data_IF_880902955683
#
_entry.id   IF_880902955683
#
_cell.length_a   1.000
_cell.length_b   1.000
_cell.length_c   1.000
_cell.angle_alpha   90.00
_cell.angle_beta   90.00
_cell.angle_gamma   90.00
#
_symmetry.space_group_name_H-M   'P 1'
#
loop_
_entity.id
_entity.type
_entity.pdbx_description
1 polymer ?
#
# COMPACT_ATOMS: atom_id res chain seq x y z
N UNK A 1 9.86 1.41 34.27
CA UNK A 1 10.73 1.35 33.64
C UNK A 1 11.26 0.77 32.66
N UNK A 2 12.35 0.30 32.81
CA UNK A 2 12.97 -0.93 32.42
C UNK A 2 12.54 -2.46 31.42
N UNK A 3 11.65 -3.17 32.31
CA UNK A 3 10.61 -3.79 31.82
C UNK A 3 9.69 -3.25 31.09
N UNK A 4 8.99 -1.87 31.16
CA UNK A 4 7.81 -1.78 30.39
C UNK A 4 8.11 -1.30 28.63
N UNK A 5 9.56 -0.63 28.76
CA UNK A 5 10.48 -1.01 27.54
C UNK A 5 11.04 -2.09 26.76
N UNK A 6 10.98 -3.11 27.79
CA UNK A 6 11.46 -4.45 27.22
C UNK A 6 9.77 -5.31 26.66
N UNK A 7 9.00 -5.23 27.47
CA UNK A 7 7.59 -5.29 27.13
C UNK A 7 7.15 -5.10 25.92
N UNK A 8 7.63 -3.83 25.35
CA UNK A 8 6.85 -3.24 24.41
C UNK A 8 8.20 -3.39 22.93
N UNK A 9 9.34 -3.65 23.39
CA UNK A 9 10.18 -4.47 22.47
C UNK A 9 9.47 -5.99 22.18
N UNK A 10 9.07 -6.34 23.08
CA UNK A 10 8.96 -8.43 22.85
C UNK A 10 7.09 -7.74 22.05
N UNK A 11 6.80 -6.82 22.09
CA UNK A 11 5.12 -6.50 21.56
C UNK A 11 5.45 -6.19 19.82
N UNK A 12 6.74 -5.48 19.94
CA UNK A 12 6.70 -4.90 18.69
C UNK A 12 7.79 -6.25 17.73
N UNK A 13 8.49 -7.22 18.48
CA UNK A 13 9.14 -8.01 18.09
C UNK A 13 8.11 -9.32 17.82
N UNK A 14 7.25 -9.70 18.59
CA UNK A 14 6.33 -10.11 18.27
C UNK A 14 4.98 -9.97 16.59
N UNK A 15 4.89 -8.28 16.35
CA UNK A 15 4.46 -8.60 15.51
C UNK A 15 5.38 -8.37 14.32
N UNK A 16 6.61 -8.05 14.12
CA UNK A 16 7.56 -7.98 13.48
C UNK A 16 8.22 -9.60 12.95
N UNK A 17 7.47 -10.26 13.57
CA UNK A 17 7.83 -11.69 13.44
C UNK A 17 6.37 -12.23 12.83
N UNK A 18 5.38 -11.84 13.29
CA UNK A 18 3.68 -12.22 12.61
C UNK A 18 3.60 -11.84 10.95
N UNK A 19 4.33 -10.05 11.01
CA UNK A 19 4.21 -9.98 10.03
C UNK A 19 5.16 -10.64 8.28
N UNK A 20 6.11 -11.30 8.93
CA UNK A 20 7.19 -12.04 8.31
C UNK A 20 6.95 -13.23 7.69
N UNK A 21 6.09 -13.98 8.45
CA UNK A 21 5.18 -15.02 8.66
C UNK A 21 4.01 -15.06 7.02
N UNK A 22 3.51 -13.82 8.00
CA UNK A 22 2.43 -13.40 7.14
C UNK A 22 2.69 -13.10 5.68
N UNK A 23 3.85 -12.55 5.55
CA UNK A 23 4.10 -11.93 3.95
C UNK A 23 4.93 -13.10 2.99
N UNK A 24 6.19 -13.91 3.89
CA UNK A 24 7.19 -14.58 2.95
C UNK A 24 6.77 -16.19 3.33
N UNK A 25 5.82 -16.58 4.00
CA UNK A 25 5.23 -18.09 4.36
C UNK A 25 3.92 -18.13 4.19
N UNK A 26 3.34 -17.19 4.02
CA UNK A 26 1.63 -17.54 4.21
C UNK A 26 1.32 -17.03 3.05
N UNK A 27 1.80 -16.02 1.96
CA UNK A 27 1.69 -15.00 1.31
C UNK A 27 0.22 -14.03 0.89
N UNK A 28 0.19 -13.84 2.68
CA UNK A 28 -1.15 -13.38 2.86
C UNK A 28 -1.05 -11.87 2.41
N UNK A 29 -1.08 -11.30 1.57
CA UNK A 29 -0.84 -10.02 0.65
C UNK A 29 -2.04 -9.07 1.41
N UNK A 30 -3.37 -9.51 1.50
CA UNK A 30 -4.54 -8.47 1.87
C UNK A 30 -3.80 -7.75 3.34
N UNK A 31 -2.90 -8.72 4.51
CA UNK A 31 -2.97 -8.23 5.70
C UNK A 31 -1.58 -6.77 5.33
N UNK A 32 -1.60 -6.31 4.32
CA UNK A 32 -0.69 -5.24 3.96
C UNK A 32 -1.25 -4.35 3.58
N UNK A 33 -1.95 -3.88 3.54
CA UNK A 33 -3.15 -2.77 2.92
C UNK A 33 -3.48 -1.83 4.00
N UNK A 34 -3.05 -0.84 4.48
CA UNK A 34 -3.52 0.20 6.03
C UNK A 34 -4.44 0.83 5.63
N UNK A 35 -4.83 1.25 4.30
CA UNK A 35 -5.67 2.61 4.07
C UNK A 35 -5.21 4.01 4.63
N UNK A 36 -4.78 4.12 5.61
CA UNK A 36 -5.17 5.31 6.35
C UNK A 36 -4.02 6.52 5.66
N UNK A 37 -5.09 7.26 5.59
CA UNK A 37 -4.82 8.66 5.14
C UNK A 37 -3.97 9.34 4.36
N UNK A 38 -3.43 8.32 3.36
CA UNK A 38 -2.33 8.44 2.07
C UNK A 38 -2.87 8.19 0.91
N UNK A 39 -2.68 9.16 0.09
CA UNK A 39 -2.37 9.00 -1.61
C UNK A 39 -1.58 7.71 -1.97
N UNK A 40 -0.74 6.92 -1.33
CA UNK A 40 0.36 6.16 -1.55
C UNK A 40 0.04 4.64 -1.96
N UNK A 41 -1.73 4.62 -1.87
CA UNK A 41 -1.80 2.62 -1.55
C UNK A 41 -0.80 2.31 -2.86
N UNK A 42 -1.12 3.07 -3.97
CA UNK A 42 -0.72 2.46 -5.28
C UNK A 42 1.02 2.40 -5.33
N UNK A 43 1.86 2.94 -4.60
CA UNK A 43 3.31 3.36 -4.16
C UNK A 43 3.69 1.68 -3.36
N UNK A 44 2.46 1.64 -2.14
CA UNK A 44 3.05 0.39 -1.52
C UNK A 44 2.85 -0.89 -1.75
N UNK A 45 1.83 -0.73 -2.95
CA UNK A 45 1.21 -1.68 -3.53
C UNK A 45 2.05 -2.72 -4.39
N UNK A 46 2.60 -1.55 -5.49
CA UNK A 46 3.84 -1.49 -6.38
C UNK A 46 5.03 -2.25 -5.43
N UNK A 47 5.16 -1.65 -4.45
CA UNK A 47 6.70 -1.99 -3.61
C UNK A 47 6.60 -3.23 -2.70
N UNK A 48 5.65 -3.36 -2.23
CA UNK A 48 5.05 -4.79 -1.77
C UNK A 48 5.17 -6.09 -2.70
N UNK A 49 4.43 -5.60 -4.42
CA UNK A 49 5.11 -6.40 -5.23
C UNK A 49 6.35 -6.69 -5.18
N UNK A 50 6.89 -5.50 -5.63
CA UNK A 50 8.84 -6.15 -5.85
C UNK A 50 9.50 -6.90 -4.76
N UNK A 51 8.62 -6.80 -3.13
CA UNK A 51 9.63 -7.64 -2.69
C UNK A 51 8.64 -9.13 -2.47
N UNK A 52 7.66 -9.18 -2.79
CA UNK A 52 6.82 -10.15 -2.78
C UNK A 52 7.40 -11.36 -3.87
N UNK A 53 7.41 -10.78 -5.57
CA UNK A 53 8.16 -11.57 -6.39
C UNK A 53 9.74 -11.22 -7.22
N UNK A 54 10.12 -9.96 -6.45
CA UNK A 54 11.75 -10.18 -6.90
C UNK A 54 12.52 -10.75 -4.88
N UNK A 55 12.82 -12.08 -4.70
CA UNK A 55 13.33 -12.24 -3.82
C UNK A 55 14.47 -11.47 -3.79
N UNK A 56 14.52 -9.95 -2.63
CA UNK A 56 16.04 -9.58 -2.24
C UNK A 56 16.46 -10.68 -1.18
N UNK A 57 16.06 -11.81 -0.93
CA UNK A 57 16.42 -12.88 0.06
C UNK A 57 16.30 -14.02 -0.74
N UNK A 58 17.22 -14.75 -0.87
CA UNK A 58 16.67 -16.07 -1.04
C UNK A 58 15.66 -16.86 -0.23
N UNK A 59 15.15 -18.25 -0.38
CA UNK A 59 14.03 -18.79 0.06
C UNK A 59 14.53 -18.98 1.53
N UNK A 60 16.43 -19.77 1.48
CA UNK A 60 16.98 -19.84 2.78
C UNK A 60 16.96 -18.73 3.28
N UNK A 61 17.33 -17.21 2.84
CA UNK A 61 18.11 -16.22 3.56
C UNK A 61 16.40 -15.68 4.73
N UNK A 62 15.22 -16.01 3.81
CA UNK A 62 13.84 -15.64 4.53
C UNK A 62 13.27 -16.39 5.81
N UNK A 63 13.62 -17.98 5.50
CA UNK A 63 13.73 -19.09 6.87
C UNK A 63 14.56 -18.25 8.11
N UNK A 64 15.60 -17.79 7.89
CA UNK A 64 17.30 -17.48 8.14
C UNK A 64 16.87 -16.22 8.84
N UNK A 65 16.18 -15.43 8.90
CA UNK A 65 15.71 -14.06 9.30
C UNK A 65 14.60 -14.52 10.18
N UNK A 66 13.76 -15.14 9.83
CA UNK A 66 12.71 -15.62 10.49
C UNK A 66 13.17 -16.38 11.79
N UNK A 67 13.66 -17.19 11.99
CA UNK A 67 14.53 -18.28 13.16
C UNK A 67 15.48 -16.49 13.69
N UNK A 68 15.82 -15.97 13.21
CA UNK A 68 16.55 -15.18 13.39
C UNK A 68 15.58 -14.00 14.98
N UNK A 69 14.90 -13.38 14.57
CA UNK A 69 13.47 -13.07 15.05
C UNK A 69 13.39 -13.89 16.23
N UNK A 70 12.90 -15.11 16.08
CA UNK A 70 12.51 -16.20 17.35
C UNK A 70 13.61 -16.23 18.31
N UNK A 71 15.07 -16.39 17.73
CA UNK A 71 15.67 -16.56 18.81
C UNK A 71 16.22 -15.20 19.23
N UNK A 72 16.10 -14.06 19.40
CA UNK A 72 16.03 -12.75 19.59
C UNK A 72 15.05 -12.22 20.33
N UNK A 73 13.63 -13.21 20.35
CA UNK A 73 12.46 -13.21 20.99
C UNK A 73 12.36 -13.99 22.39
N UNK A 74 13.35 -14.93 22.09
CA UNK A 74 13.68 -16.12 23.39
C UNK A 74 14.81 -15.29 24.16
N UNK A 75 15.72 -14.40 23.70
CA UNK A 75 16.67 -13.41 24.24
C UNK A 75 15.91 -12.02 25.17
N UNK A 76 14.98 -11.64 24.98
CA UNK A 76 13.82 -10.98 25.38
C UNK A 76 13.38 -11.11 26.26
N UNK A 77 12.96 -12.67 26.21
CA UNK A 77 12.10 -13.19 27.04
C UNK A 77 12.66 -13.62 28.36
N UNK A 78 13.92 -14.02 28.19
CA UNK A 78 14.89 -14.07 29.13
C UNK A 78 15.95 -13.06 30.43
N UNK A 79 15.53 -12.15 28.86
CA UNK A 79 15.85 -10.35 29.68
C UNK A 79 14.42 -10.02 30.72
N UNK A 80 13.49 -9.90 29.96
CA UNK A 80 12.26 -9.59 30.47
C UNK A 80 12.11 -10.84 32.11
N UNK A 81 12.50 -11.70 31.98
CA UNK A 81 12.34 -12.70 33.19
C UNK A 81 13.55 -11.70 34.36
N UNK A 82 14.71 -12.02 33.82
CA UNK A 82 16.06 -11.91 35.07
C UNK A 82 15.36 -10.38 35.33
N UNK A 83 15.02 -9.47 34.69
CA UNK A 83 15.33 -7.81 34.92
C UNK A 83 13.24 -7.85 36.10
N UNK A 84 13.14 -8.55 36.00
CA UNK A 84 11.53 -8.63 36.84
C UNK A 84 11.73 -8.95 38.39
N UNK A 85 12.73 -10.15 38.14
CA UNK A 85 13.46 -10.76 39.55
C UNK A 85 14.50 -9.56 39.94
N UNK A 86 15.41 -9.49 39.40
CA UNK A 86 17.01 -8.80 40.04
C UNK A 86 16.64 -7.27 39.08
N UNK A 87 16.71 -6.22 39.80
CA UNK A 87 16.69 -4.94 39.00
C UNK A 87 17.81 -4.44 38.80
N UNK A 88 18.38 -3.65 37.82
CA UNK A 88 18.86 -3.38 37.18
C UNK A 88 19.56 -1.86 38.16
N UNK A 89 21.09 -2.08 39.09
CA UNK A 89 21.21 -0.96 39.78
C UNK A 89 21.91 0.31 39.16
N UNK A 90 22.48 -0.51 37.75
CA UNK A 90 23.52 1.00 37.32
C UNK A 90 22.55 1.93 36.72
N UNK A 91 22.57 3.23 37.37
CA UNK A 91 20.98 3.90 37.07
C UNK A 91 21.60 4.91 35.81
N UNK A 92 23.04 4.68 35.34
CA UNK A 92 23.64 5.65 34.56
C UNK A 92 24.06 5.34 33.19
N UNK A 93 23.25 3.97 32.70
CA UNK A 93 23.01 3.70 31.34
C UNK A 93 21.98 4.32 31.04
N UNK A 94 22.11 4.83 29.74
CA UNK A 94 20.85 5.28 28.78
C UNK A 94 20.72 4.21 28.08
N UNK A 95 19.04 4.32 27.56
CA UNK A 95 18.54 2.97 27.57
C UNK A 95 19.56 2.57 25.60
N UNK A 96 19.92 3.22 25.10
CA UNK A 96 20.86 2.47 23.91
C UNK A 96 22.02 1.79 24.73
N UNK A 97 22.75 2.32 25.57
CA UNK A 97 23.48 2.06 26.18
C UNK A 97 23.58 0.20 26.88
N UNK A 98 22.19 -0.18 27.91
CA UNK A 98 21.55 -0.93 28.23
C UNK A 98 21.05 -2.25 27.29
N UNK A 99 20.44 -1.90 26.35
CA UNK A 99 19.95 -2.80 25.06
C UNK A 99 21.52 -3.23 24.26
N UNK A 100 22.28 -2.48 24.26
CA UNK A 100 23.97 -2.50 23.55
C UNK A 100 25.02 -3.44 24.87
N UNK A 101 24.57 -3.36 26.23
CA UNK A 101 25.27 -4.02 27.20
C UNK A 101 24.30 -5.30 27.19
N UNK A 102 23.08 -5.43 26.72
CA UNK A 102 22.65 -6.73 27.23
C UNK A 102 22.10 -7.50 25.80
N UNK A 103 22.74 -7.27 24.64
CA UNK A 103 23.03 -7.76 23.25
C UNK A 103 21.43 -7.81 22.84
N UNK A 104 20.12 -6.82 23.08
CA UNK A 104 19.10 -6.55 22.82
C UNK A 104 18.45 -5.57 21.81
N UNK A 105 19.43 -5.43 21.08
CA UNK A 105 19.31 -4.52 19.48
C UNK A 105 19.57 -5.52 18.66
N UNK A 106 18.13 -5.87 17.83
CA UNK A 106 18.43 -6.75 16.44
C UNK A 106 17.94 -5.91 15.83
N UNK A 107 18.85 -6.69 14.19
CA UNK A 107 18.86 -6.06 13.11
C UNK A 107 17.97 -6.24 12.05
N UNK A 108 17.01 -5.21 11.34
CA UNK A 108 16.01 -5.24 10.74
C UNK A 108 16.04 -4.68 9.12
N UNK A 109 16.46 -5.23 8.50
CA UNK A 109 16.40 -4.59 7.08
C UNK A 109 15.10 -3.45 6.67
N UNK A 110 15.35 -2.62 5.88
CA UNK A 110 14.54 -1.60 5.09
C UNK A 110 13.55 -2.33 4.90
N UNK A 111 13.31 -3.25 4.15
CA UNK A 111 12.39 -4.47 3.19
C UNK A 111 11.56 -4.42 4.62
N UNK A 112 11.75 -5.18 5.54
CA UNK A 112 11.12 -5.82 6.72
C UNK A 112 10.28 -5.07 7.18
N UNK A 113 11.70 -3.72 7.91
CA UNK A 113 10.55 -2.63 8.59
C UNK A 113 9.51 -2.23 7.67
N UNK A 114 9.48 -2.42 6.37
CA UNK A 114 8.44 -1.66 5.59
C UNK A 114 7.12 -2.41 5.65
N UNK A 115 7.36 -3.95 5.65
CA UNK A 115 6.14 -4.91 5.33
C UNK A 115 5.53 -4.97 6.85
N UNK A 116 6.74 -4.91 7.80
CA UNK A 116 6.67 -4.61 9.13
C UNK A 116 5.49 -3.47 9.32
N UNK A 117 5.65 -2.35 9.57
CA UNK A 117 5.13 -1.24 8.85
C UNK A 117 3.37 -1.14 8.35
N UNK A 118 3.40 -1.58 7.02
CA UNK A 118 2.33 -1.97 6.54
C UNK A 118 1.16 -2.91 6.82
N UNK A 119 2.19 -3.92 7.51
CA UNK A 119 1.15 -4.99 8.67
C UNK A 119 0.96 -4.27 9.87
N UNK A 120 1.63 -3.99 10.94
CA UNK A 120 1.22 -3.22 12.13
C UNK A 120 -0.11 -2.09 11.71
N UNK A 121 -0.08 -1.41 10.59
CA UNK A 121 -0.95 -0.56 10.60
C UNK A 121 -2.49 -0.97 10.04
N UNK A 122 -1.75 -1.86 9.04
CA UNK A 122 -3.50 -2.67 8.91
C UNK A 122 -4.27 -3.70 9.80
N UNK A 123 -3.61 -4.22 10.82
CA UNK A 123 -3.53 -4.64 11.92
C UNK A 123 -4.81 -3.77 13.30
N UNK A 124 -4.09 -2.51 12.71
CA UNK A 124 -5.15 -2.04 13.66
C UNK A 124 -6.29 -0.64 12.94
N UNK A 125 -5.93 -1.13 12.04
CA UNK A 125 -7.55 -0.23 11.19
C UNK A 125 -8.45 -0.44 11.50
N UNK A 126 -9.34 0.46 11.66
CA UNK A 126 -10.97 0.31 11.47
C UNK A 126 -11.63 1.13 10.66
N UNK A 127 -12.36 0.61 9.70
CA UNK A 127 -13.15 1.60 8.86
C UNK A 127 -14.36 1.94 9.91
N UNK A 128 -14.30 3.66 9.43
CA UNK A 128 -15.22 3.96 9.61
C UNK A 128 -16.20 4.52 8.76
N UNK A 129 -18.17 4.18 8.86
CA UNK A 129 -19.27 4.44 8.15
C UNK A 129 -18.91 5.61 6.89
N UNK A 130 -17.97 6.42 6.90
CA UNK A 130 -17.68 7.23 5.57
C UNK A 130 -16.11 6.77 5.48
N UNK A 131 -16.19 5.97 4.43
CA UNK A 131 -14.69 5.98 3.41
C UNK A 131 -13.56 6.36 4.17
N UNK A 132 -12.99 6.18 5.16
CA UNK A 132 -12.24 7.19 6.21
C UNK A 132 -11.96 5.66 7.30
N UNK A 133 -10.87 5.27 6.76
CA UNK A 133 -10.19 4.25 7.55
C UNK A 133 -9.30 4.92 8.52
N UNK A 134 -9.03 4.88 9.86
CA UNK A 134 -8.86 5.17 10.99
C UNK A 134 -7.62 4.39 11.54
N UNK A 135 -6.59 4.54 12.55
CA UNK A 135 -6.32 3.94 13.21
C UNK A 135 -7.30 3.98 14.36
N UNK A 136 -7.36 2.42 15.35
CA UNK A 136 -7.65 2.17 16.29
C UNK A 136 -6.73 2.08 17.67
N UNK A 137 -5.90 3.35 18.07
CA UNK A 137 -5.15 3.56 18.71
C UNK A 137 -5.75 3.29 20.92
N UNK A 138 -6.63 2.82 20.72
CA UNK A 138 -7.00 2.00 22.30
C UNK A 138 -6.77 0.89 22.03
N UNK A 139 -6.81 -0.27 20.86
CA UNK A 139 -6.49 -0.83 20.67
C UNK A 139 -5.05 -1.53 21.06
N UNK A 140 -4.31 -0.58 20.14
CA UNK A 140 -2.65 -0.42 20.40
C UNK A 140 -2.06 -0.52 21.93
N UNK A 141 -3.15 0.78 22.45
CA UNK A 141 -2.67 1.09 23.77
C UNK A 141 -2.82 0.15 24.69
N UNK A 142 -4.38 -0.71 24.67
CA UNK A 142 -4.36 -2.34 25.52
C UNK A 142 -3.28 -3.50 25.57
N UNK A 143 -3.14 -3.58 23.92
CA UNK A 143 -2.17 -4.75 22.88
C UNK A 143 -0.77 -4.45 23.82
N UNK A 144 -0.36 -3.38 23.09
CA UNK A 144 1.13 -3.30 23.68
C UNK A 144 1.57 -2.58 25.37
N UNK A 145 0.21 -2.23 26.23
CA UNK A 145 0.91 -2.17 27.32
C UNK A 145 0.73 -0.59 27.70
N UNK A 146 0.61 0.53 26.46
CA UNK A 146 1.34 1.38 26.83
C UNK A 146 0.19 2.92 26.89
N UNK A 147 0.61 4.20 27.20
CA UNK A 147 -0.36 4.82 27.56
C UNK A 147 -1.33 5.11 25.51
N UNK A 148 -2.65 5.62 25.79
CA UNK A 148 -3.41 6.22 24.12
C UNK A 148 -2.05 6.78 23.99
N UNK A 149 -1.84 8.03 24.24
CA UNK A 149 -1.13 9.46 23.88
C UNK A 149 0.57 8.70 22.97
N UNK A 150 0.81 7.90 23.45
CA UNK A 150 2.42 6.83 22.91
C UNK A 150 1.92 6.02 21.79
N UNK A 151 0.70 5.37 22.03
CA UNK A 151 0.33 4.75 21.08
C UNK A 151 -0.03 5.30 19.25
N UNK A 152 -0.42 6.87 19.55
CA UNK A 152 -0.67 8.02 18.65
C UNK A 152 0.65 8.12 17.99
N UNK A 153 1.91 8.60 19.13
CA UNK A 153 3.14 8.70 18.72
C UNK A 153 3.52 7.48 17.89
N UNK A 154 3.37 6.15 18.35
CA UNK A 154 4.15 5.37 17.75
C UNK A 154 3.35 5.55 16.55
N UNK A 155 2.24 5.26 16.29
CA UNK A 155 1.42 4.82 15.02
C UNK A 155 1.88 6.46 13.87
N UNK A 156 2.01 7.71 14.18
CA UNK A 156 2.24 8.61 13.86
C UNK A 156 3.77 8.24 12.93
N UNK A 157 4.82 7.87 13.65
CA UNK A 157 6.08 7.64 13.61
C UNK A 157 6.00 6.97 12.43
N UNK A 158 5.36 5.64 12.72
CA UNK A 158 5.17 4.40 11.18
C UNK A 158 4.65 5.06 10.14
N UNK A 159 3.35 5.75 10.48
CA UNK A 159 2.87 6.44 9.33
C UNK A 159 3.93 7.29 8.19
N UNK A 160 4.76 8.54 8.89
CA UNK A 160 5.69 9.05 8.12
C UNK A 160 6.90 8.51 7.60
N UNK A 161 7.38 7.19 8.66
CA UNK A 161 8.58 6.51 7.81
C UNK A 161 8.14 5.76 6.87
N UNK A 162 6.90 5.70 6.74
CA UNK A 162 6.23 4.67 5.86
C UNK A 162 5.92 5.77 4.74
N UNK A 163 5.67 6.98 4.20
CA UNK A 163 5.47 7.47 3.36
C UNK A 163 7.18 7.97 2.78
N UNK A 164 7.48 8.53 3.71
CA UNK A 164 9.08 8.54 3.62
C UNK A 164 9.68 7.87 2.32
N UNK A 165 9.81 6.37 2.79
CA UNK A 165 10.47 5.24 2.38
C UNK A 165 9.98 5.25 1.07
N UNK A 166 8.15 5.53 0.98
CA UNK A 166 7.73 5.17 -0.32
C UNK A 166 8.18 6.07 -1.26
N UNK A 167 8.55 7.73 -1.08
CA UNK A 167 8.65 8.37 -1.99
C UNK A 167 9.79 8.41 -2.50
N UNK A 168 11.08 7.65 -1.21
CA UNK A 168 12.27 7.79 -1.82
C UNK A 168 12.77 6.41 -2.86
N UNK A 169 11.65 5.86 -2.48
CA UNK A 169 11.43 4.32 -3.42
C UNK A 169 11.47 4.71 -4.87
N UNK A 170 10.23 5.53 -4.96
CA UNK A 170 9.91 5.98 -6.39
C UNK A 170 10.80 7.01 -7.35
N UNK A 171 11.92 7.37 -6.23
CA UNK A 171 12.86 8.34 -6.90
C UNK A 171 14.24 7.43 -7.25
N UNK A 172 14.62 6.65 -6.36
CA UNK A 172 15.19 5.77 -6.79
C UNK A 172 14.74 4.72 -7.63
N UNK A 173 13.78 4.10 -7.88
CA UNK A 173 13.10 3.19 -9.00
C UNK A 173 13.30 4.80 -10.33
N UNK A 174 13.20 5.46 -10.51
CA UNK A 174 12.87 6.56 -11.69
C UNK A 174 14.53 6.33 -12.19
N UNK A 175 15.49 6.54 -11.16
CA UNK A 175 17.12 6.63 -11.82
C UNK A 175 17.07 4.85 -12.19
N UNK A 176 16.70 4.37 -11.28
CA UNK A 176 16.92 2.75 -12.07
C UNK A 176 16.56 2.64 -13.65
N UNK A 177 15.35 3.10 -13.71
CA UNK A 177 14.56 2.82 -14.98
C UNK A 177 15.19 3.46 -16.07
N UNK A 178 16.05 4.43 -15.87
CA UNK A 178 17.22 5.37 -16.60
C UNK A 178 16.08 6.49 -17.16
N UNK A 179 15.41 6.93 -16.00
CA UNK A 179 14.65 8.67 -16.23
C UNK A 179 15.91 9.18 -16.06
N UNK A 180 15.20 10.44 -17.23
CA UNK A 180 16.11 11.80 -17.31
C UNK A 180 16.68 11.90 -15.93
N UNK A 181 17.91 12.50 -16.01
CA UNK A 181 18.86 13.79 -14.66
C UNK A 181 16.93 14.73 -14.58
N UNK A 182 16.98 15.42 -15.14
CA UNK A 182 15.37 16.70 -14.97
C UNK A 182 14.17 15.69 -14.49
N UNK A 183 13.83 15.15 -14.56
CA UNK A 183 12.85 14.38 -14.60
C UNK A 183 12.62 13.85 -12.96
N UNK A 184 14.22 13.11 -12.55
CA UNK A 184 14.31 12.87 -11.43
C UNK A 184 14.56 13.95 -10.62
N UNK A 185 15.49 15.08 -10.98
CA UNK A 185 14.93 16.39 -10.34
C UNK A 185 14.11 17.25 -9.71
N UNK A 186 13.05 17.03 -10.90
CA UNK A 186 11.72 17.14 -10.63
C UNK A 186 11.10 16.61 -9.65
N UNK A 187 10.84 15.31 -9.68
CA UNK A 187 10.33 14.46 -8.69
C UNK A 187 10.71 14.70 -7.35
N UNK A 188 12.12 15.07 -7.02
CA UNK A 188 12.95 15.26 -5.95
C UNK A 188 12.00 16.49 -4.97
N UNK A 189 11.86 17.45 -6.17
CA UNK A 189 11.44 18.95 -5.74
C UNK A 189 10.06 19.07 -5.68
N UNK A 190 9.08 18.03 -6.42
CA UNK A 190 7.78 17.69 -5.82
C UNK A 190 7.59 16.70 -4.81
N UNK A 191 8.36 16.46 -4.20
CA UNK A 191 8.15 15.91 -2.39
C UNK A 191 7.61 17.14 -1.84
N UNK A 192 6.57 16.76 -1.16
CA UNK A 192 5.45 17.98 -0.79
C UNK A 192 5.41 16.79 0.66
N UNK A 193 4.89 17.93 1.99
CA UNK A 193 4.27 17.23 3.54
C UNK A 193 3.00 17.55 3.18
N UNK A 194 2.02 16.56 3.85
CA UNK A 194 0.14 16.68 3.67
C UNK A 194 -0.03 17.31 4.81
N UNK A 195 -1.02 17.26 5.19
CA UNK A 195 -1.42 17.49 7.07
C UNK A 195 -1.22 16.82 7.98
N UNK A 196 -0.50 15.44 7.74
CA UNK A 196 0.19 14.48 8.88
C UNK A 196 1.75 14.73 9.14
N UNK A 197 1.92 15.80 7.84
CA UNK A 197 3.30 15.79 7.44
C UNK A 197 4.16 14.69 6.79
N UNK A 198 3.47 13.81 6.42
CA UNK A 198 3.59 12.50 5.60
C UNK A 198 4.26 13.15 4.06
N UNK A 199 5.36 12.46 3.47
CA UNK A 199 5.32 12.64 2.38
C UNK A 199 4.59 12.15 1.40
N UNK A 200 4.56 13.16 0.23
CA UNK A 200 3.50 12.97 -0.62
C UNK A 200 4.36 13.21 -2.18
N UNK A 201 3.83 12.62 -3.07
CA UNK A 201 4.12 12.90 -4.12
C UNK A 201 3.17 13.08 -5.46
N UNK A 202 2.98 13.82 -6.25
CA UNK A 202 2.02 14.02 -7.50
C UNK A 202 1.44 12.06 -7.88
N UNK A 203 0.03 11.89 -8.21
CA UNK A 203 -0.38 11.18 -8.37
C UNK A 203 -0.18 10.42 -9.36
N UNK A 204 -0.48 11.41 -10.79
CA UNK A 204 0.60 10.88 -11.91
C UNK A 204 2.07 10.83 -12.30
N UNK A 205 2.60 11.28 -11.76
CA UNK A 205 4.07 11.22 -12.04
C UNK A 205 4.68 9.91 -11.42
N UNK A 206 4.38 9.79 -9.86
CA UNK A 206 4.73 8.90 -9.12
C UNK A 206 4.05 7.28 -10.22
N UNK A 207 2.78 7.36 -10.91
CA UNK A 207 2.06 6.20 -11.16
C UNK A 207 2.76 6.17 -12.15
N UNK A 208 3.46 6.59 -13.32
CA UNK A 208 4.41 6.78 -14.30
C UNK A 208 5.38 6.17 -14.49
N UNK A 209 6.03 5.86 -13.30
CA UNK A 209 7.31 5.40 -12.39
C UNK A 209 6.84 3.93 -12.46
N UNK A 210 5.58 3.61 -11.53
CA UNK A 210 5.11 2.57 -11.21
C UNK A 210 4.61 1.78 -12.35
N UNK A 211 4.53 2.19 -12.67
CA UNK A 211 3.63 1.30 -14.23
C UNK A 211 4.94 1.05 -14.77
N UNK A 212 5.74 1.87 -15.22
CA UNK A 212 7.25 1.60 -16.08
C UNK A 212 7.84 0.28 -15.36
N UNK A 213 8.25 0.42 -13.74
CA UNK A 213 8.56 -0.64 -13.08
C UNK A 213 8.00 -2.14 -13.38
N UNK A 214 6.65 -2.08 -13.10
CA UNK A 214 5.74 -3.20 -13.25
C UNK A 214 6.29 -3.64 -15.09
N UNK A 215 6.46 -2.85 -15.60
CA UNK A 215 6.36 -3.27 -17.07
C UNK A 215 8.17 -3.86 -16.85
N UNK A 216 9.29 -2.86 -16.40
CA UNK A 216 10.22 -3.81 -17.18
C UNK A 216 10.18 -5.31 -15.84
N UNK A 217 9.55 -5.19 -14.87
CA UNK A 217 9.29 -6.30 -13.89
C UNK A 217 8.70 -7.66 -14.23
N UNK A 218 7.86 -7.37 -15.44
CA UNK A 218 6.45 -7.87 -15.98
C UNK A 218 5.86 -8.52 -14.59
N UNK A 219 5.32 -7.56 -14.22
CA UNK A 219 4.45 -7.71 -12.80
C UNK A 219 3.26 -7.84 -13.55
N UNK A 220 1.78 -8.41 -12.92
CA UNK A 220 0.52 -8.31 -13.17
C UNK A 220 -0.16 -7.99 -12.60
N UNK A 221 -1.13 -6.99 -13.68
CA UNK A 221 -2.53 -6.14 -13.06
C UNK A 221 -3.47 -6.96 -13.11
N UNK A 222 -4.12 -6.93 -11.42
CA UNK A 222 -5.39 -7.46 -11.63
C UNK A 222 -6.54 -6.92 -11.51
N UNK A 223 -7.66 -6.72 -12.13
CA UNK A 223 -8.71 -5.50 -12.68
C UNK A 223 -9.54 -5.89 -11.42
N UNK A 224 -10.32 -6.00 -10.18
CA UNK A 224 -11.83 -6.06 -9.34
C UNK A 224 -12.26 -4.88 -10.19
N UNK A 225 -13.40 -5.62 -11.22
CA UNK A 225 -14.13 -4.26 -12.14
C UNK A 225 -15.99 -4.17 -11.41
N UNK A 226 -16.48 -3.58 -10.74
CA UNK A 226 -17.33 -3.64 -10.37
C UNK A 226 -18.76 -2.86 -11.24
N UNK A 227 -19.57 -3.40 -11.70
CA UNK A 227 -20.67 -2.53 -12.48
C UNK A 227 -21.76 -1.82 -11.38
N UNK A 228 -21.92 -0.44 -11.51
CA UNK A 228 -22.56 0.79 -10.40
C UNK A 228 -24.12 0.39 -10.88
N UNK A 229 -24.76 -0.41 -11.75
CA UNK A 229 -26.22 0.23 -12.02
C UNK A 229 -26.36 -1.92 -11.73
N UNK A 230 -25.74 -2.47 -11.59
CA UNK A 230 -26.36 -4.19 -12.32
C UNK A 230 -25.27 -5.35 -10.62
N UNK A 231 -24.34 -5.48 -10.65
CA UNK A 231 -23.75 -6.01 -9.59
C UNK A 231 -23.27 -5.59 -9.28
N UNK A 232 -23.13 -5.91 -7.19
CA UNK A 232 -21.94 -5.72 -6.71
C UNK A 232 -21.01 -6.95 -6.48
N UNK A 233 -20.53 -7.58 -6.83
CA UNK A 233 -20.02 -8.56 -7.08
C UNK A 233 -19.12 -8.53 -8.21
N UNK A 234 -17.56 -8.14 -7.57
CA UNK A 234 -16.61 -7.56 -8.67
C UNK A 234 -16.51 -9.01 -10.11
N UNK A 235 -15.98 -8.17 -11.03
CA UNK A 235 -15.47 -9.33 -11.85
C UNK A 235 -13.74 -9.08 -12.18
N UNK A 236 -13.15 -9.95 -12.28
CA UNK A 236 -11.76 -10.11 -12.33
C UNK A 236 -11.41 -10.45 -14.11
N UNK A 237 -10.66 -8.94 -13.85
CA UNK A 237 -9.44 -9.23 -14.93
C UNK A 237 -8.03 -9.33 -15.06
N UNK A 238 -7.33 -10.33 -15.40
CA UNK A 238 -6.11 -10.26 -15.14
C UNK A 238 -5.22 -10.02 -16.42
N UNK A 239 -4.34 -9.29 -16.38
CA UNK A 239 -3.56 -8.51 -17.07
C UNK A 239 -1.99 -9.04 -17.27
N UNK A 240 -1.17 -9.56 -17.97
CA UNK A 240 -0.04 -10.24 -17.90
C UNK A 240 0.71 -9.30 -18.69
N UNK A 241 2.29 -9.06 -18.29
CA UNK A 241 3.03 -8.49 -19.64
C UNK A 241 3.29 -9.05 -20.93
N UNK A 242 3.18 -8.63 -21.88
CA UNK A 242 3.27 -9.52 -23.20
C UNK A 242 4.94 -8.10 -23.47
N UNK A 243 6.07 -9.07 -23.75
CA UNK A 243 7.26 -8.42 -24.16
C UNK A 243 7.12 -7.83 -25.76
N UNK A 244 6.91 -8.50 -26.57
CA UNK A 244 6.50 -8.64 -28.09
C UNK A 244 5.74 -7.64 -28.52
N UNK A 245 4.56 -7.09 -27.74
CA UNK A 245 3.89 -6.24 -27.94
C UNK A 245 3.96 -5.24 -26.71
N UNK A 246 4.99 -5.35 -25.82
CA UNK A 246 5.35 -4.14 -24.87
C UNK A 246 4.35 -3.64 -24.52
N UNK A 247 3.10 -4.74 -23.70
CA UNK A 247 1.73 -4.31 -23.55
C UNK A 247 1.53 -4.79 -22.43
N UNK A 248 0.52 -4.81 -21.35
CA UNK A 248 -0.55 -5.73 -20.83
C UNK A 248 -1.24 -6.14 -21.53
N UNK A 249 -1.24 -7.35 -21.47
CA UNK A 249 -2.14 -8.00 -22.19
C UNK A 249 -3.57 -8.83 -21.38
N UNK A 250 -4.70 -8.82 -21.35
CA UNK A 250 -5.77 -9.66 -20.91
C UNK A 250 -5.63 -11.34 -21.19
N UNK A 251 -6.34 -12.22 -20.04
CA UNK A 251 -6.27 -13.45 -20.23
C UNK A 251 -6.98 -14.07 -19.42
N UNK A 252 -8.28 -14.87 -19.95
CA UNK A 252 -9.34 -15.86 -18.86
C UNK A 252 -8.81 -16.91 -18.62
N UNK A 253 -7.76 -17.33 -19.47
CA UNK A 253 -7.47 -18.61 -18.80
C UNK A 253 -5.74 -18.79 -18.03
N UNK A 254 -5.91 -18.64 -16.67
CA UNK A 254 -4.79 -18.47 -15.71
C UNK A 254 -4.92 -20.26 -15.13
N UNK A 255 -3.34 -20.33 -15.00
CA UNK A 255 -2.87 -21.40 -14.43
C UNK A 255 -3.18 -21.22 -13.16
N UNK A 256 -3.39 -22.24 -12.33
CA UNK A 256 -3.32 -22.61 -11.00
C UNK A 256 -2.21 -22.08 -10.53
N UNK A 257 -1.08 -22.63 -10.97
CA UNK A 257 0.23 -21.98 -9.89
C UNK A 257 0.25 -20.54 -10.15
N UNK A 258 -0.09 -19.65 -11.35
CA UNK A 258 -0.33 -18.60 -11.15
C UNK A 258 -1.02 -17.87 -10.46
N UNK A 259 -2.56 -18.24 -9.96
CA UNK A 259 -3.43 -17.94 -9.10
C UNK A 259 -2.86 -17.24 -7.57
N UNK A 260 -2.39 -17.81 -7.35
CA UNK A 260 -1.63 -17.26 -5.80
C UNK A 260 -0.57 -16.40 -5.95
N UNK A 261 0.03 -16.54 -7.03
CA UNK A 261 0.97 -15.27 -7.34
C UNK A 261 0.60 -13.89 -6.81
N UNK A 262 1.08 -12.91 -6.01
CA UNK A 262 1.12 -11.46 -6.12
C UNK A 262 0.61 -10.76 -7.55
N UNK A 263 0.02 -9.77 -7.05
CA UNK A 263 -0.74 -8.97 -8.33
C UNK A 263 -0.91 -7.82 -8.17
N UNK A 264 -0.55 -6.38 -9.08
CA UNK A 264 -0.88 -5.30 -8.49
C UNK A 264 -2.53 -5.45 -8.59
N UNK A 265 -3.39 -4.96 -7.70
CA UNK A 265 -4.83 -5.09 -7.92
C UNK A 265 -5.52 -3.38 -7.41
N UNK A 266 -6.20 -3.32 -8.79
CA UNK A 266 -6.95 -2.51 -9.18
C UNK A 266 -8.51 -2.57 -8.92
N UNK A 267 -8.91 -1.84 -8.02
CA UNK A 267 -10.73 -2.30 -7.49
C UNK A 267 -10.81 -0.69 -8.31
N UNK A 268 -12.07 -1.19 -9.32
CA UNK A 268 -12.02 -0.33 -10.54
C UNK A 268 -13.54 -0.53 -10.31
N UNK A 269 -14.28 0.62 -10.88
CA UNK A 269 -15.85 0.58 -11.50
C UNK A 269 -16.26 1.27 -12.56
N UNK A 270 -17.03 0.89 -13.29
CA UNK A 270 -17.43 0.86 -14.81
C UNK A 270 -18.74 1.02 -14.57
N UNK A 271 -19.92 2.23 -15.04
CA UNK A 271 -21.15 2.44 -15.55
C UNK A 271 -21.51 1.23 -16.75
N UNK A 272 -20.43 0.78 -17.52
CA UNK A 272 -20.64 -0.10 -18.89
C UNK A 272 -21.46 -1.70 -17.98
N UNK A 273 -22.53 -1.98 -18.42
CA UNK A 273 -22.92 -3.60 -18.00
C UNK A 273 -22.32 -4.41 -18.21
N UNK A 274 -22.22 -4.81 -16.68
CA UNK A 274 -21.08 -6.75 -16.41
C UNK A 274 -22.43 -7.82 -16.72
N UNK A 275 -22.59 -7.71 -17.95
CA UNK A 275 -24.34 -8.90 -17.78
C UNK A 275 -24.16 -10.56 -18.13
N UNK A 276 -22.82 -10.39 -18.60
CA UNK A 276 -22.34 -11.81 -19.30
C UNK A 276 -20.82 -11.37 -19.83
N UNK A 277 -20.40 -13.40 -19.93
CA UNK A 277 -18.67 -12.83 -20.65
C UNK A 277 -18.56 -12.34 -21.63
N UNK A 278 -19.37 -11.96 -22.57
CA UNK A 278 -19.22 -11.99 -23.46
C UNK A 278 -18.61 -9.82 -23.33
N UNK A 279 -19.76 -9.43 -22.50
CA UNK A 279 -19.91 -8.04 -22.35
C UNK A 279 -18.35 -7.74 -21.37
N UNK A 280 -18.00 -8.49 -20.21
CA UNK A 280 -17.09 -8.48 -19.83
C UNK A 280 -15.48 -8.33 -20.82
N UNK A 281 -15.59 -9.36 -21.31
CA UNK A 281 -14.50 -9.83 -23.02
C UNK A 281 -14.54 -8.56 -23.71
N UNK A 282 -15.60 -7.93 -23.74
CA UNK A 282 -15.61 -6.48 -24.59
C UNK A 282 -14.88 -5.35 -24.05
N UNK A 283 -15.09 -4.96 -22.41
CA UNK A 283 -14.33 -4.67 -21.57
C UNK A 283 -13.03 -4.73 -21.69
N UNK A 284 -12.80 -5.58 -21.38
CA UNK A 284 -11.38 -6.04 -21.53
C UNK A 284 -10.42 -5.46 -22.91
N UNK A 285 -11.10 -6.29 -23.83
CA UNK A 285 -10.40 -5.75 -24.99
C UNK A 285 -10.10 -4.47 -25.42
N UNK A 286 -11.42 -3.80 -25.07
CA UNK A 286 -11.36 -1.93 -25.08
C UNK A 286 -10.13 -1.62 -24.28
N UNK A 287 -9.75 -2.34 -22.78
CA UNK A 287 -9.16 -1.54 -22.18
C UNK A 287 -7.60 -1.84 -22.68
N UNK A 288 -7.60 -3.36 -23.55
CA UNK A 288 -5.92 -3.66 -24.47
C UNK A 288 -6.03 -2.58 -25.24
N UNK A 289 -6.47 -2.38 -26.05
CA UNK A 289 -7.15 -1.36 -27.35
C UNK A 289 -6.15 0.42 -27.25
N UNK A 290 -7.14 0.49 -25.95
CA UNK A 290 -6.29 1.85 -25.57
C UNK A 290 -5.31 1.71 -24.44
N UNK A 291 -4.89 0.82 -24.16
CA UNK A 291 -3.50 0.52 -23.35
C UNK A 291 -4.05 0.12 -22.06
N UNK A 292 -4.08 -0.50 -21.29
CA UNK A 292 -3.78 -0.38 -19.51
C UNK A 292 -3.26 0.63 -19.06
N UNK A 293 -1.83 1.09 -19.20
CA UNK A 293 -1.03 1.93 -18.73
C UNK A 293 -1.56 3.18 -18.98
N UNK A 294 -2.00 3.38 -20.90
CA UNK A 294 -2.37 4.75 -20.62
C UNK A 294 -3.89 5.36 -20.20
N UNK A 295 -4.59 4.00 -19.87
CA UNK A 295 -6.38 4.55 -18.61
C UNK A 295 -5.07 4.48 -17.74
N UNK A 296 -5.00 4.08 -17.00
CA UNK A 296 -4.28 4.10 -15.31
C UNK A 296 -3.61 5.61 -15.51
N UNK A 297 -3.03 6.01 -16.68
CA UNK A 297 -2.32 7.16 -16.33
C UNK A 297 -3.14 8.66 -16.64
N UNK A 298 -4.23 8.55 -17.77
CA UNK A 298 -5.16 9.37 -17.59
C UNK A 298 -6.14 9.61 -16.52
N UNK A 299 -6.59 8.24 -15.89
CA UNK A 299 -7.56 8.44 -14.79
C UNK A 299 -6.59 9.16 -13.48
N UNK A 300 -5.30 9.09 -13.28
CA UNK A 300 -4.48 9.61 -12.60
C UNK A 300 -4.10 11.02 -12.89
N UNK A 301 -4.36 11.36 -14.05
CA UNK A 301 -4.02 13.09 -14.19
C UNK A 301 -5.18 13.39 -13.88
N UNK A 302 -6.54 12.95 -14.27
CA UNK A 302 -7.81 13.73 -14.18
C UNK A 302 -7.61 13.29 -12.18
N UNK A 303 -7.43 13.03 -11.67
CA UNK A 303 -7.52 12.96 -10.32
C UNK A 303 -6.78 14.06 -9.98
N UNK A 304 -6.99 14.91 -8.19
CA UNK A 304 -6.09 15.62 -7.64
C UNK A 304 -4.87 15.32 -7.79
N UNK A 305 -3.84 16.25 -8.25
CA UNK A 305 -2.34 15.41 -7.98
C UNK A 305 -2.05 15.60 -6.35
N UNK A 306 -2.30 16.38 -5.17
CA UNK A 306 -2.35 15.86 -4.21
C UNK A 306 -3.76 16.28 -3.31
N UNK A 307 -3.87 15.49 -2.10
CA UNK A 307 -4.79 15.34 -1.17
C UNK A 307 -4.65 16.77 -0.01
N UNK A 308 -5.32 16.76 0.29
CA UNK A 308 -5.49 17.33 1.98
C UNK A 308 -5.29 19.06 2.10
N UNK A 309 -5.26 19.99 2.88
CA UNK A 309 -5.63 21.04 2.70
C UNK A 309 -4.20 21.88 2.74
N UNK A 310 -3.23 21.49 3.11
CA UNK A 310 -1.87 22.31 3.27
C UNK A 310 -1.38 22.02 2.04
N UNK A 311 -1.92 21.34 1.12
CA UNK A 311 -1.63 21.01 -0.42
C UNK A 311 -2.63 21.32 -1.13
N UNK A 312 -3.48 22.40 -0.64
CA UNK A 312 -4.73 22.87 -1.98
C UNK A 312 -4.37 23.25 -2.95
N UNK A 313 -2.99 24.58 -3.27
CA UNK A 313 -3.04 25.21 -4.00
C UNK A 313 -1.89 24.30 -4.99
N UNK A 314 -1.11 23.01 -4.56
CA UNK A 314 -0.63 22.37 -5.49
C UNK A 314 -2.01 21.23 -6.10
N UNK A 315 -2.88 21.29 -5.77
CA UNK A 315 -3.90 20.02 -6.08
C UNK A 315 -4.07 19.71 -7.39
N UNK A 316 -4.41 20.85 -7.96
CA UNK A 316 -4.87 20.56 -9.42
C UNK A 316 -3.11 20.91 -10.87
N UNK A 317 -2.28 21.63 -10.20
CA UNK A 317 -0.72 21.99 -10.73
C UNK A 317 -0.16 21.67 -9.96
N UNK A 318 0.83 20.29 -10.11
CA UNK A 318 1.46 20.17 -9.19
C UNK A 318 3.33 20.83 -9.03
N UNK A 319 3.37 21.63 -10.35
CA UNK A 319 4.83 22.50 -10.79
C UNK A 319 4.21 23.85 -9.85
N UNK A 320 3.10 24.76 -9.57
CA UNK A 320 3.52 25.63 -9.28
C UNK A 320 4.73 25.95 -7.78
N UNK A 321 5.26 26.91 -8.18
CA UNK A 321 6.36 27.21 -7.63
C UNK A 321 7.40 26.32 -7.57
N UNK A 322 7.49 25.38 -8.89
CA UNK A 322 8.52 24.35 -9.08
C UNK A 322 9.52 25.45 -9.68
N UNK A 323 10.76 25.43 -8.89
CA UNK A 323 11.98 26.05 -9.84
C UNK A 323 12.99 24.73 -10.50
N UNK A 324 12.02 24.96 -11.90
CA UNK A 324 13.22 24.09 -12.96
C UNK A 324 12.77 24.94 -13.76
N UNK A 325 13.90 24.60 -15.03
CA UNK A 325 13.89 25.20 -16.57
C UNK A 325 12.71 25.28 -17.52
N UNK A 326 12.16 26.57 -17.87
CA UNK A 326 11.03 26.58 -18.17
C UNK A 326 10.23 25.70 -19.51
N UNK A 327 11.83 25.39 -20.36
CA UNK A 327 11.19 24.73 -21.25
C UNK A 327 10.68 23.22 -20.85
N UNK A 328 10.92 22.55 -19.28
CA UNK A 328 11.09 20.98 -18.88
C UNK A 328 9.53 21.52 -18.37
N UNK A 329 9.21 22.75 -17.44
CA UNK A 329 8.07 22.99 -17.00
C UNK A 329 7.42 22.50 -17.86
N UNK A 330 6.98 23.61 -19.23
CA UNK A 330 6.06 22.96 -20.22
C UNK A 330 6.16 22.05 -20.84
N UNK A 331 6.94 20.52 -20.82
CA UNK A 331 6.88 19.76 -21.12
C UNK A 331 6.31 18.89 -20.48
N UNK A 332 6.88 18.74 -18.87
CA UNK A 332 5.88 17.76 -18.11
C UNK A 332 4.40 18.65 -17.75
N UNK A 333 3.82 20.41 -17.60
CA UNK A 333 2.95 20.54 -17.65
C UNK A 333 1.86 19.58 -18.73
N UNK A 334 2.28 20.13 -20.48
CA UNK A 334 1.45 19.60 -21.50
C UNK A 334 1.62 17.55 -21.18
N UNK A 335 2.67 16.93 -20.77
CA UNK A 335 1.92 15.80 -20.08
C UNK A 335 1.06 15.79 -19.39
N UNK A 336 0.97 15.98 -18.23
CA UNK A 336 -0.26 15.86 -17.62
C UNK A 336 -1.81 16.58 -17.99
N UNK A 337 -1.31 17.67 -18.53
CA UNK A 337 -2.82 18.05 -19.31
C UNK A 337 -3.51 17.63 -20.39
N UNK A 338 -2.01 17.01 -21.28
CA UNK A 338 -3.22 15.66 -22.43
C UNK A 338 -3.67 14.68 -21.94
N UNK A 339 -3.27 14.26 -20.93
CA UNK A 339 -3.28 12.92 -19.94
C UNK A 339 -4.51 13.11 -19.35
N UNK A 340 -4.96 14.14 -18.79
CA UNK A 340 -6.10 14.65 -18.28
C UNK A 340 -7.06 15.31 -19.00
N UNK A 341 -7.17 15.93 -20.35
CA UNK A 341 -8.01 15.59 -21.32
C UNK A 341 -8.30 14.22 -21.72
N UNK A 342 -7.34 13.72 -22.07
CA UNK A 342 -7.62 12.10 -22.66
C UNK A 342 -8.59 11.32 -21.36
N UNK A 343 -8.13 11.51 -19.98
CA UNK A 343 -9.24 10.68 -19.08
C UNK A 343 -10.58 11.64 -18.93
N UNK A 344 -10.97 12.55 -18.87
CA UNK A 344 -12.01 13.23 -19.40
C UNK A 344 -12.44 12.58 -20.25
N UNK A 345 -12.41 13.00 -21.46
CA UNK A 345 -12.73 12.04 -22.51
C UNK A 345 -13.00 10.72 -22.60
N UNK A 346 -12.47 9.94 -22.29
CA UNK A 346 -12.73 8.06 -22.36
C UNK A 346 -13.36 8.06 -21.05
N UNK A 347 -13.84 8.89 -20.04
CA UNK A 347 -14.40 8.17 -19.12
C UNK A 347 -14.24 7.65 -17.83
N UNK A 348 -12.58 8.12 -17.74
CA UNK A 348 -11.58 7.82 -16.72
C UNK A 348 -11.87 8.97 -15.79
N UNK A 349 -12.88 9.44 -15.00
CA UNK A 349 -12.42 10.50 -14.35
C UNK A 349 -13.85 10.64 -13.43
N UNK A 350 -14.03 11.30 -12.13
CA UNK A 350 -14.68 11.48 -10.98
C UNK A 350 -15.95 11.55 -11.94
N UNK A 351 -16.32 12.74 -12.63
CA UNK A 351 -17.33 13.79 -12.66
C UNK A 351 -17.74 12.79 -14.52
N UNK A 352 -16.75 11.96 -15.06
CA UNK A 352 -17.50 10.91 -16.02
C UNK A 352 -16.60 9.53 -15.79
N UNK A 353 -17.42 8.85 -14.92
CA UNK A 353 -16.77 7.36 -14.85
C UNK A 353 -17.18 5.83 -15.64
N UNK A 354 -18.07 6.39 -17.02
CA UNK A 354 -18.68 5.65 -17.91
C UNK A 354 -17.86 4.24 -18.31
N UNK A 355 -16.59 4.58 -18.33
CA UNK A 355 -15.39 3.52 -18.49
C UNK A 355 -14.59 2.72 -17.15
N UNK A 356 -14.18 3.71 -16.63
CA UNK A 356 -13.32 3.56 -15.88
C UNK A 356 -13.23 4.22 -14.67
N UNK A 357 -12.97 3.82 -13.22
CA UNK A 357 -13.17 4.62 -12.23
C UNK A 357 -12.29 3.90 -11.59
N UNK A 358 -11.39 4.25 -11.23
CA UNK A 358 -10.22 3.66 -9.86
C UNK A 358 -10.81 4.24 -8.63
N UNK A 359 -11.19 3.04 -8.10
CA UNK A 359 -11.39 3.37 -6.06
C UNK A 359 -10.15 3.12 -5.61
N UNK A 360 -9.29 1.91 -5.82
CA UNK A 360 -8.26 1.25 -4.38
C UNK A 360 -7.40 0.62 -5.53
N UNK A 361 -5.99 1.30 -5.48
CA UNK A 361 -4.78 -0.05 -5.67
C UNK A 361 -4.24 -0.73 -4.46
N UNK A 362 -4.34 -1.95 -4.23
CA UNK A 362 -3.14 -2.66 -3.50
C UNK A 362 -2.59 -3.38 -4.00
N UNK A 363 -2.19 -4.86 -3.20
CA UNK A 363 -1.56 -6.19 -3.11
C UNK A 363 -2.35 -6.78 -3.11
N UNK A 364 -2.68 -8.08 -3.94
CA UNK A 364 -2.88 -9.46 -3.76
C UNK A 364 -2.91 -10.33 -4.43
N UNK A 365 -3.45 -11.51 -3.96
CA UNK A 365 -3.57 -12.61 -5.53
C UNK A 365 -4.82 -12.82 -6.39
N UNK A 366 -4.89 -13.37 -7.39
CA UNK A 366 -5.89 -13.60 -7.62
C UNK A 366 -6.78 -15.05 -7.40
N UNK A 367 -6.24 -15.58 -6.48
CA UNK A 367 -6.65 -16.43 -5.78
C UNK A 367 -7.66 -16.51 -4.52
N UNK A 368 -6.92 -15.22 -4.01
CA UNK A 368 -7.44 -14.19 -2.56
C UNK A 368 -9.11 -13.84 -3.00
N UNK A 369 -8.76 -12.68 -4.19
CA UNK A 369 -9.76 -11.99 -4.67
C UNK A 369 -10.97 -12.68 -5.32
N UNK A 370 -10.41 -13.99 -5.70
CA UNK A 370 -11.46 -14.62 -6.02
C UNK A 370 -12.38 -15.95 -4.92
N UNK A 371 -11.74 -15.75 -3.87
CA UNK A 371 -12.28 -16.58 -2.93
C UNK A 371 -13.06 -15.77 -2.22
N UNK A 372 -12.65 -14.24 -1.52
CA UNK A 372 -13.56 -13.05 -1.26
C UNK A 372 -15.15 -12.57 -2.16
N UNK A 373 -15.10 -13.15 -3.71
CA UNK A 373 -15.98 -13.13 -4.08
C UNK A 373 -17.03 -14.27 -4.08
N UNK A 374 -16.51 -15.29 -3.95
CA UNK A 374 -17.18 -16.38 -4.03
C UNK A 374 -17.53 -17.52 -2.14
N UNK A 375 -16.70 -16.68 -1.16
CA UNK A 375 -16.99 -16.87 0.04
C UNK A 375 -18.20 -15.77 0.27
N UNK A 376 -18.98 -14.87 -0.72
CA UNK A 376 -20.06 -14.21 -0.05
C UNK A 376 -21.50 -14.75 -0.66
N UNK A 377 -21.60 -15.46 -0.26
CA UNK A 377 -23.08 -16.62 -0.57
C UNK A 377 -22.69 -17.00 0.91
N UNK A 378 -23.24 -16.40 1.75
CA UNK A 378 -24.33 -16.99 3.43
C UNK A 378 -23.28 -17.17 4.66
N UNK A 379 -22.09 -15.71 4.39
CA UNK A 379 -22.12 -15.19 5.48
C UNK A 379 -21.79 -13.80 5.22
N UNK A 380 -22.51 -13.16 6.65
CA UNK A 380 -22.58 -11.80 7.18
C UNK A 380 -21.17 -12.17 8.45
N UNK A 381 -20.19 -12.49 7.48
CA UNK A 381 -18.70 -12.28 8.12
C UNK A 381 -17.59 -12.08 7.28
N UNK A 382 -17.45 -10.78 7.05
CA UNK A 382 -16.43 -9.79 7.21
C UNK A 382 -16.60 -8.34 6.63
N UNK A 383 -18.01 -8.35 6.22
CA UNK A 383 -18.45 -7.22 6.59
C UNK A 383 -19.08 -7.01 8.32
N UNK A 384 -18.69 -6.35 9.13
CA UNK A 384 -19.37 -6.01 10.48
C UNK A 384 -18.53 -6.34 11.06
N UNK A 385 -17.24 -5.67 12.10
CA UNK A 385 -17.19 -5.38 13.39
C UNK A 385 -17.70 -3.31 13.32
N UNK A 386 -19.26 -3.92 12.92
CA UNK A 386 -19.90 -2.56 13.23
C UNK A 386 -20.89 -3.56 14.74
N UNK A 387 -20.29 -3.38 15.95
CA UNK A 387 -20.87 -3.37 17.13
C UNK A 387 -22.39 -3.35 16.63
N UNK A 388 -23.62 -3.75 17.27
CA UNK A 388 -24.32 -3.72 18.12
C UNK A 388 -24.83 -2.41 18.65
N UNK A 389 -25.24 -1.63 18.18
CA UNK A 389 -25.83 -0.43 18.71
C UNK A 389 -26.98 0.18 18.13
N UNK A 390 -27.12 -0.51 17.00
CA UNK A 390 -28.29 0.64 15.75
C UNK A 390 -29.71 -0.40 15.35
N UNK A 391 -29.90 -0.98 16.43
CA UNK A 391 -31.13 -1.36 16.41
C UNK A 391 -31.89 -0.62 17.98
N UNK A 392 -31.31 0.48 18.43
CA UNK A 392 -32.42 1.22 19.69
C UNK A 392 -32.64 2.86 19.02
N UNK A 393 -32.11 3.35 18.09
CA UNK A 393 -32.34 4.33 17.67
C UNK A 393 -33.47 4.79 16.49
N UNK A 394 -34.18 3.60 16.69
CA UNK A 394 -35.77 4.01 15.98
C UNK A 394 -36.74 3.41 16.60
N UNK A 395 -36.31 3.59 17.84
CA UNK A 395 -38.10 3.55 18.81
C UNK A 395 -37.46 4.65 20.44
N UNK A 396 -36.50 5.61 20.07
CA UNK A 396 -36.91 7.10 20.24
C UNK A 396 -36.51 8.12 19.52
#
# INVERSE_FOLDING_TARGET
MIISILRLLNFILEELIQSQIAFYQNKHYHLFDPHVGENCCQIRAAQLLVYATQPLKSYVAKQYQIEYLHKRKMQLNNAIQHFSEHRETNHSLTLIEFLKKHELIFLVSIPDKYIFICYFLTKFKQSKFSNHDTIHYDRIANEAGLSIKLAKKMTRYYQISLAENSCDQIIDWADELGFTFQYIDMLKKMVRRDDDERNVLPCYFLTDVIIAKLKMERMPILIALEDTHHTRTPKLLYFYFNEAANAFRFTDEIAESVMKNPCFVIRAETEQPLTDHLAIHKIAKRIEENSLSKIILNYMAAHPQYSGKNLAAWKENPFQFLSISPAYHQLFLKRIITAKQAGIKTGCYIGNRSFFFIRHIFIDSYQHQLNEIYAAPTSHSFRENLTCWEALEYVL
#
